data_IF_955247843944
#
_entry.id   IF_955247843944
#
_cell.length_a   1.000
_cell.length_b   1.000
_cell.length_c   1.000
_cell.angle_alpha   90.00
_cell.angle_beta   90.00
_cell.angle_gamma   90.00
#
_symmetry.space_group_name_H-M   'P 1'
#
loop_
_entity.id
_entity.type
_entity.pdbx_description
1 polymer ?
#
# COMPACT_ATOMS: atom_id res chain seq x y z
N UNK A 1 -34.35 -7.47 7.09
CA UNK A 1 -33.92 -6.72 8.67
C UNK A 1 -32.78 -6.74 9.37
N UNK A 2 -31.81 -6.70 8.15
CA UNK A 2 -30.38 -6.82 8.93
C UNK A 2 -30.04 -5.98 9.89
N UNK A 3 -30.08 -6.26 11.16
CA UNK A 3 -29.42 -5.57 12.21
C UNK A 3 -27.90 -5.52 11.71
N UNK A 4 -27.27 -4.02 11.36
CA UNK A 4 -25.79 -3.65 11.51
C UNK A 4 -25.65 -3.63 13.02
N UNK A 5 -24.70 -4.88 13.42
CA UNK A 5 -24.28 -4.42 14.58
C UNK A 5 -23.37 -3.40 14.31
N UNK A 6 -23.12 -2.51 15.09
CA UNK A 6 -22.41 -1.46 15.23
C UNK A 6 -21.60 -2.43 16.19
N UNK A 7 -20.40 -2.26 15.65
CA UNK A 7 -18.77 -2.92 16.77
C UNK A 7 -18.37 -2.05 16.78
N UNK A 8 -17.70 -1.10 17.84
CA UNK A 8 -16.88 -0.06 18.17
C UNK A 8 -15.73 -0.34 17.42
N UNK A 9 -15.30 0.14 16.58
CA UNK A 9 -14.13 -0.02 15.45
C UNK A 9 -12.80 -0.50 16.73
N UNK A 10 -12.12 -1.37 16.11
CA UNK A 10 -11.13 -1.93 16.82
C UNK A 10 -9.99 -1.24 16.78
N UNK A 11 -9.21 -0.78 18.09
CA UNK A 11 -7.93 -0.15 18.11
C UNK A 11 -6.82 -0.46 17.18
N UNK A 12 -5.95 0.77 16.73
CA UNK A 12 -5.26 0.14 15.54
C UNK A 12 -4.85 -0.88 16.10
N UNK A 13 -3.91 -0.96 16.91
CA UNK A 13 -2.90 -2.34 17.21
C UNK A 13 -3.62 -3.57 17.42
N UNK A 14 -5.17 -3.48 17.81
CA UNK A 14 -5.80 -4.93 17.72
C UNK A 14 -6.01 -5.22 15.94
N UNK A 15 -6.29 -4.06 15.24
CA UNK A 15 -6.28 -4.20 13.84
C UNK A 15 -5.04 -5.27 13.19
N UNK A 16 -3.74 -4.46 13.63
CA UNK A 16 -2.58 -4.88 13.35
C UNK A 16 -2.04 -6.47 13.60
N UNK A 17 -2.65 -6.81 14.84
CA UNK A 17 -2.47 -8.40 15.51
C UNK A 17 -2.83 -9.04 14.73
N UNK A 18 -4.29 -8.52 13.79
CA UNK A 18 -5.02 -9.79 13.15
C UNK A 18 -4.59 -9.64 11.83
N UNK A 19 -3.37 -9.76 11.62
CA UNK A 19 -2.52 -9.68 9.87
C UNK A 19 -3.06 -8.72 9.25
N UNK A 20 -3.76 -7.29 9.29
CA UNK A 20 -4.22 -6.38 8.67
C UNK A 20 -3.47 -5.09 8.44
N UNK A 21 -2.28 -4.74 8.03
CA UNK A 21 -1.53 -3.88 7.73
C UNK A 21 -1.83 -2.75 6.77
N UNK A 22 -2.37 -1.37 6.74
CA UNK A 22 -2.89 -0.58 5.99
C UNK A 22 -1.38 0.52 6.08
N UNK A 23 -1.02 0.93 4.91
CA UNK A 23 0.41 1.58 4.13
C UNK A 23 -0.34 3.05 4.20
N UNK A 24 0.19 3.83 4.64
CA UNK A 24 -0.45 4.97 4.98
C UNK A 24 -0.01 6.13 3.88
N UNK A 25 -0.97 7.29 3.37
CA UNK A 25 -0.81 7.96 2.60
C UNK A 25 0.61 8.69 3.02
N UNK A 26 0.12 9.34 3.89
CA UNK A 26 1.46 9.68 4.69
C UNK A 26 2.55 8.92 5.23
N UNK A 27 4.00 9.16 5.06
CA UNK A 27 5.16 8.11 5.10
C UNK A 27 5.18 7.81 6.36
N UNK A 28 5.21 6.76 6.16
CA UNK A 28 5.12 5.61 7.98
C UNK A 28 6.74 5.18 8.23
N UNK A 29 7.85 5.90 7.06
CA UNK A 29 9.18 5.77 7.22
C UNK A 29 9.76 6.94 7.65
N UNK A 30 10.89 6.93 8.41
CA UNK A 30 11.84 7.48 9.42
C UNK A 30 12.49 8.33 8.10
N UNK A 31 12.30 9.85 7.62
CA UNK A 31 13.08 10.27 6.82
C UNK A 31 14.92 10.28 6.89
N UNK A 32 15.07 10.69 8.17
CA UNK A 32 16.51 10.87 8.50
C UNK A 32 17.13 9.73 8.65
N UNK A 33 16.42 8.48 8.68
CA UNK A 33 17.11 7.01 8.94
C UNK A 33 17.81 6.36 7.43
N UNK A 34 18.43 5.33 7.07
CA UNK A 34 18.72 4.87 5.95
C UNK A 34 17.13 3.79 5.29
N UNK A 35 17.72 3.28 4.50
CA UNK A 35 16.68 2.71 3.94
C UNK A 35 16.45 1.11 4.56
N UNK A 36 17.41 0.32 5.17
CA UNK A 36 17.45 -0.60 5.69
C UNK A 36 17.20 -0.40 7.27
N UNK A 37 17.45 0.47 7.80
CA UNK A 37 16.94 0.73 9.50
C UNK A 37 15.68 1.35 9.54
N UNK A 38 14.79 1.82 8.18
CA UNK A 38 13.72 1.72 8.22
C UNK A 38 13.06 0.41 8.36
N UNK A 39 13.45 -0.45 7.54
CA UNK A 39 12.80 -2.03 7.48
C UNK A 39 13.20 -2.69 8.66
N UNK A 40 14.25 -2.58 9.62
CA UNK A 40 14.76 -3.40 10.94
C UNK A 40 14.05 -2.45 12.04
N UNK A 41 13.27 -1.13 11.93
CA UNK A 41 12.73 -0.78 12.69
C UNK A 41 11.25 -1.44 12.45
N UNK A 42 10.30 -1.91 11.26
CA UNK A 42 9.65 -2.96 11.38
C UNK A 42 9.57 -4.01 11.69
N UNK A 43 10.80 -5.11 11.50
CA UNK A 43 11.01 -6.14 11.68
C UNK A 43 11.06 -6.44 13.37
N UNK A 44 11.75 -5.55 14.09
CA UNK A 44 11.35 -5.14 15.39
C UNK A 44 10.18 -5.06 15.68
N UNK A 45 9.16 -4.28 15.38
CA UNK A 45 7.87 -4.51 15.64
C UNK A 45 6.79 -5.60 15.64
N UNK A 46 7.47 -6.45 14.91
CA UNK A 46 6.30 -7.73 14.28
C UNK A 46 6.91 -8.59 15.35
N UNK A 47 8.31 -9.15 15.25
CA UNK A 47 9.07 -9.90 16.57
C UNK A 47 8.61 -9.56 18.21
N UNK A 48 8.14 -8.25 18.34
CA UNK A 48 7.35 -7.97 19.86
C UNK A 48 9.28 -7.47 20.77
N UNK A 49 10.29 -7.41 19.74
CA UNK A 49 11.28 -7.18 20.58
C UNK A 49 11.80 -5.67 20.27
N UNK A 50 10.46 -4.72 20.76
CA UNK A 50 10.60 -3.27 20.63
C UNK A 50 11.44 -2.78 21.59
N UNK A 51 11.90 -3.48 22.76
CA UNK A 51 12.23 -2.99 23.90
C UNK A 51 13.70 -3.66 24.42
N UNK A 52 14.21 -4.18 23.42
CA UNK A 52 15.29 -5.22 24.18
C UNK A 52 16.59 -4.79 23.56
N UNK A 53 17.06 -3.85 23.55
CA UNK A 53 18.31 -3.27 23.02
C UNK A 53 19.67 -3.64 23.62
N UNK A 54 19.67 -5.03 24.36
CA UNK A 54 20.77 -5.38 24.57
C UNK A 54 20.77 -6.59 24.19
N UNK A 55 20.45 -7.04 23.16
CA UNK A 55 20.70 -8.51 22.46
C UNK A 55 21.72 -8.63 21.58
N UNK A 56 22.19 -9.76 21.79
CA UNK A 56 23.06 -10.27 20.96
C UNK A 56 24.08 -9.49 19.24
N UNK A 57 24.77 -9.28 18.84
CA UNK A 57 24.97 -9.42 17.11
C UNK A 57 24.69 -10.25 15.75
N UNK A 58 24.24 -11.43 16.89
CA UNK A 58 23.78 -12.45 15.60
C UNK A 58 22.06 -12.34 15.77
N UNK A 59 21.26 -11.54 16.62
CA UNK A 59 20.14 -10.70 16.38
C UNK A 59 20.14 -10.06 15.13
N UNK A 60 21.33 -8.69 15.48
CA UNK A 60 21.21 -8.17 14.75
C UNK A 60 21.60 -8.67 12.95
N UNK A 61 22.52 -9.62 12.90
CA UNK A 61 22.88 -9.76 11.67
C UNK A 61 21.72 -10.30 11.05
N UNK A 62 20.90 -11.07 11.87
CA UNK A 62 19.54 -12.22 11.26
C UNK A 62 18.35 -10.77 10.58
N UNK A 63 18.57 -9.91 11.16
CA UNK A 63 17.78 -9.11 11.06
C UNK A 63 18.26 -8.11 9.99
N UNK A 64 19.18 -7.99 9.71
CA UNK A 64 20.01 -7.44 8.35
C UNK A 64 19.68 -8.35 7.24
N UNK A 65 19.92 -9.69 7.56
CA UNK A 65 19.76 -10.50 6.16
C UNK A 65 18.14 -10.61 5.88
N UNK A 66 17.29 -10.71 6.80
CA UNK A 66 15.70 -10.45 6.62
C UNK A 66 15.45 -9.11 6.02
N UNK A 67 16.06 -7.74 6.80
CA UNK A 67 15.76 -6.23 5.81
C UNK A 67 16.34 -6.60 4.27
N UNK A 68 17.53 -7.18 4.25
CA UNK A 68 18.29 -7.42 2.80
C UNK A 68 17.21 -7.93 1.56
N UNK A 69 16.67 -9.32 1.93
CA UNK A 69 15.72 -9.87 1.43
C UNK A 69 14.69 -8.75 0.94
N UNK A 70 14.05 -8.27 2.26
CA UNK A 70 12.80 -7.37 1.77
C UNK A 70 13.16 -6.38 0.82
N UNK A 71 14.17 -5.97 0.78
CA UNK A 71 14.18 -4.68 0.38
C UNK A 71 14.79 -5.51 -1.03
N UNK A 72 15.27 -6.36 -1.46
CA UNK A 72 15.49 -6.88 -2.61
C UNK A 72 13.93 -7.21 -3.30
N UNK A 73 13.42 -7.71 -2.45
CA UNK A 73 12.01 -8.18 -3.21
C UNK A 73 11.32 -6.54 -3.81
N UNK A 74 11.27 -5.47 -3.35
CA UNK A 74 11.06 -4.49 -3.87
C UNK A 74 12.46 -3.00 -4.57
N UNK A 75 13.27 -4.16 -5.31
CA UNK A 75 14.39 -3.36 -6.01
C UNK A 75 15.21 -2.40 -5.34
N UNK A 76 15.16 -2.75 -4.09
CA UNK A 76 15.95 -1.70 -3.17
C UNK A 76 17.28 -1.72 -2.06
N UNK A 77 17.66 -2.90 -2.71
CA UNK A 77 18.51 -3.61 -2.00
C UNK A 77 20.07 -2.70 -2.05
N UNK A 78 20.51 -2.19 -3.51
CA UNK A 78 21.19 -1.35 -4.02
C UNK A 78 21.04 0.25 -2.90
N UNK A 79 20.46 0.68 -2.48
CA UNK A 79 20.19 1.92 -1.52
C UNK A 79 19.98 1.59 -0.33
N UNK A 80 20.10 0.17 0.09
CA UNK A 80 20.17 0.19 1.88
C UNK A 80 20.93 1.03 2.67
N UNK A 81 21.71 1.39 2.50
CA UNK A 81 22.86 2.36 2.80
C UNK A 81 21.94 4.24 2.71
N UNK A 82 20.99 4.35 1.98
CA UNK A 82 20.78 5.21 1.31
C UNK A 82 19.54 6.23 2.71
N UNK A 83 19.89 7.37 2.93
CA UNK A 83 19.04 8.29 3.59
C UNK A 83 18.10 8.36 2.71
N UNK A 84 16.60 8.07 3.52
CA UNK A 84 15.65 7.64 2.81
C UNK A 84 14.59 9.09 3.03
N UNK A 85 15.16 10.26 3.42
CA UNK A 85 15.19 11.66 2.53
C UNK A 85 15.47 12.10 1.34
N UNK A 86 16.58 11.41 0.91
CA UNK A 86 17.17 11.17 -0.53
C UNK A 86 16.78 10.26 -1.55
N UNK A 87 15.64 9.60 -1.05
CA UNK A 87 14.86 8.73 -2.48
C UNK A 87 14.17 9.33 -3.32
N UNK A 88 13.95 8.80 -4.64
CA UNK A 88 13.01 9.46 -5.44
C UNK A 88 11.53 8.83 -4.81
N UNK A 89 10.95 9.61 -5.12
CA UNK A 89 9.26 9.74 -4.95
C UNK A 89 8.76 7.81 -5.23
N UNK A 90 8.92 7.54 -6.17
CA UNK A 90 8.87 6.25 -6.46
C UNK A 90 9.53 5.26 -5.59
N UNK A 91 10.57 5.60 -5.50
CA UNK A 91 11.09 4.27 -4.09
C UNK A 91 10.74 4.66 -3.19
N UNK A 92 10.37 5.88 -2.59
CA UNK A 92 9.70 5.81 -1.14
C UNK A 92 8.70 5.08 -0.83
N UNK A 93 7.92 5.25 -1.76
CA UNK A 93 6.90 4.15 -2.18
C UNK A 93 7.25 2.68 -2.04
N UNK A 94 7.94 1.97 -2.52
CA UNK A 94 8.09 1.14 -2.25
C UNK A 94 9.14 0.69 -1.08
N UNK A 95 9.89 1.07 -0.77
CA UNK A 95 10.10 1.46 0.96
C UNK A 95 9.27 1.46 2.05
N UNK A 96 7.93 1.63 1.60
CA UNK A 96 6.73 1.79 2.10
C UNK A 96 5.93 0.81 2.67
N UNK A 97 5.73 -0.53 1.07
CA UNK A 97 5.82 -1.74 0.63
C UNK A 97 6.62 -2.28 1.59
N UNK A 98 8.04 -2.78 1.79
CA UNK A 98 8.86 -3.35 2.33
C UNK A 98 8.78 -3.49 3.50
N UNK A 99 8.86 -2.16 4.33
CA UNK A 99 7.97 -1.84 5.66
C UNK A 99 6.81 -2.60 6.28
N UNK A 100 5.71 -2.77 5.27
CA UNK A 100 4.29 -3.35 5.67
C UNK A 100 4.77 -4.58 5.60
N UNK A 101 5.21 -5.00 4.29
CA UNK A 101 5.98 -6.60 4.17
C UNK A 101 6.37 -6.76 5.61
N UNK A 102 7.47 -6.34 6.14
CA UNK A 102 8.48 -7.02 7.43
C UNK A 102 7.36 -7.17 8.21
N UNK A 103 6.19 -6.59 8.12
CA UNK A 103 5.29 -7.24 9.66
C UNK A 103 3.94 -8.36 9.34
N UNK A 104 4.80 -9.12 7.85
CA UNK A 104 3.98 -10.48 7.32
C UNK A 104 2.67 -10.50 7.22
N UNK A 105 2.11 -9.18 6.23
CA UNK A 105 0.39 -9.08 6.74
C UNK A 105 -0.21 -10.21 5.81
N UNK A 106 -1.32 -10.42 5.86
CA UNK A 106 -2.55 -11.87 5.54
C UNK A 106 -3.31 -10.57 4.28
N UNK A 107 -3.48 -9.62 5.14
CA UNK A 107 -4.11 -8.55 3.99
C UNK A 107 -3.30 -6.71 4.34
N UNK A 108 -3.21 -6.79 2.79
CA UNK A 108 -2.66 -5.24 2.65
C UNK A 108 -3.55 -4.56 2.09
N UNK A 109 -3.76 -3.25 3.23
CA UNK A 109 -4.87 -2.04 2.55
C UNK A 109 -3.41 -1.02 1.40
N UNK A 110 -3.47 -0.79 0.51
CA UNK A 110 -3.22 0.20 0.16
C UNK A 110 -4.03 1.41 -0.48
N UNK A 111 -3.73 2.93 -0.59
CA UNK A 111 -4.39 3.75 -0.76
C UNK A 111 -3.77 4.84 -1.36
N UNK A 112 -4.27 4.89 -2.32
CA UNK A 112 -3.92 5.52 -3.81
C UNK A 112 -2.39 5.51 -3.84
N UNK A 113 -1.44 4.18 -4.11
CA UNK A 113 -0.14 3.75 -4.18
C UNK A 113 0.27 4.40 -5.27
N UNK A 114 -0.51 4.71 -6.52
CA UNK A 114 0.43 5.36 -7.85
C UNK A 114 0.47 7.06 -7.98
N UNK A 115 -0.69 7.56 -6.57
CA UNK A 115 -0.62 8.99 -6.80
C UNK A 115 -0.01 9.83 -6.93
N UNK A 116 0.70 10.79 -8.06
CA UNK A 116 1.52 11.75 -7.91
C UNK A 116 2.53 11.46 -8.94
N UNK A 117 2.78 10.09 -8.89
CA UNK A 117 3.85 9.22 -9.75
C UNK A 117 3.83 10.02 -11.23
N UNK A 118 5.20 10.06 -11.88
CA UNK A 118 5.02 10.00 -13.62
C UNK A 118 4.75 8.63 -14.44
N UNK A 119 4.59 8.35 -15.44
CA UNK A 119 4.40 7.15 -15.63
C UNK A 119 5.01 5.55 -15.42
N UNK A 120 6.36 6.06 -15.41
CA UNK A 120 7.40 5.38 -15.37
C UNK A 120 7.69 4.27 -14.23
N UNK A 121 7.13 5.78 -12.79
CA UNK A 121 6.86 5.09 -11.63
C UNK A 121 5.65 4.89 -11.09
N UNK A 122 4.71 4.37 -11.60
CA UNK A 122 3.62 3.86 -12.20
C UNK A 122 3.90 2.35 -12.48
N UNK A 123 4.30 2.11 -13.41
CA UNK A 123 4.45 1.37 -14.16
C UNK A 123 4.92 0.40 -13.04
N UNK A 124 6.16 0.92 -12.65
CA UNK A 124 7.26 0.14 -11.70
C UNK A 124 6.82 -0.45 -10.47
N UNK A 125 5.74 0.76 -9.81
CA UNK A 125 4.85 0.59 -8.31
C UNK A 125 4.17 -0.39 -9.21
N UNK A 126 3.27 -0.42 -9.75
CA UNK A 126 2.05 -1.37 -10.22
C UNK A 126 2.72 -2.64 -10.62
N UNK A 127 3.88 -2.94 -10.81
CA UNK A 127 4.38 -4.55 -11.51
C UNK A 127 5.00 -4.83 -9.98
N UNK A 128 5.49 -3.79 -8.98
CA UNK A 128 5.52 -4.16 -7.21
C UNK A 128 4.58 -5.03 -7.02
N UNK A 129 3.26 -4.55 -6.93
CA UNK A 129 2.59 -4.43 -6.16
C UNK A 129 1.94 -5.77 -6.69
N UNK A 130 2.10 -5.84 -7.78
CA UNK A 130 1.83 -7.78 -8.53
C UNK A 130 1.68 -8.54 -8.21
N UNK A 131 3.71 -8.44 -8.13
CA UNK A 131 5.02 -9.55 -7.18
C UNK A 131 4.74 -9.63 -6.01
N UNK A 132 4.51 -8.67 -5.06
CA UNK A 132 4.13 -8.54 -3.93
C UNK A 132 2.95 -9.48 -3.01
N UNK A 133 1.75 -9.14 -4.00
CA UNK A 133 0.33 -10.17 -3.95
C UNK A 133 0.54 -11.22 -4.11
N UNK A 134 1.36 -11.96 -4.40
CA UNK A 134 1.40 -13.56 -4.19
C UNK A 134 1.59 -14.09 -3.05
N UNK A 135 0.40 -14.61 -2.90
CA UNK A 135 0.27 -15.46 -1.59
C UNK A 135 -0.51 -14.57 -0.49
N UNK A 136 -0.96 -13.41 -1.42
CA UNK A 136 -1.35 -12.21 -0.15
C UNK A 136 -2.95 -11.74 -0.52
N UNK A 137 -3.90 -11.36 0.49
CA UNK A 137 -4.98 -10.47 0.13
C UNK A 137 -4.43 -8.83 0.13
N UNK A 138 -4.58 -7.84 -0.92
CA UNK A 138 -4.59 -6.57 -1.49
C UNK A 138 -5.72 -6.27 -1.40
N UNK A 139 -5.79 -5.02 -0.67
CA UNK A 139 -7.55 -4.07 -0.88
C UNK A 139 -6.68 -3.09 -1.56
N UNK A 140 -6.88 -2.46 -2.18
CA UNK A 140 -6.57 -0.93 -2.95
C UNK A 140 -7.91 -0.23 -3.36
N UNK A 141 -7.08 0.82 -2.74
CA UNK A 141 -8.15 2.37 -3.47
C UNK A 141 -7.23 2.87 -4.79
N UNK A 142 -7.95 3.07 -5.85
CA UNK A 142 -7.17 3.95 -6.48
C UNK A 142 -8.23 4.14 -7.75
N UNK A 143 -7.49 5.47 -8.06
CA UNK A 143 -8.65 6.17 -9.41
C UNK A 143 -8.26 5.96 -10.77
N UNK A 144 -6.74 5.60 -10.84
CA UNK A 144 -6.13 5.39 -12.14
C UNK A 144 -6.65 4.10 -12.68
N UNK A 145 -7.64 3.74 -13.93
CA UNK A 145 -7.60 2.91 -14.58
C UNK A 145 -7.14 2.03 -14.87
N UNK A 146 -5.80 2.45 -15.43
CA UNK A 146 -4.62 1.49 -16.04
C UNK A 146 -4.46 0.36 -14.96
N UNK A 147 -3.93 1.10 -13.99
CA UNK A 147 -3.51 0.66 -12.43
C UNK A 147 -4.52 -0.86 -12.23
N UNK A 148 -6.01 -0.08 -11.58
CA UNK A 148 -6.45 -0.96 -11.04
C UNK A 148 -7.05 -2.16 -12.66
N UNK A 149 -7.25 -1.95 -13.82
CA UNK A 149 -7.17 -2.74 -14.67
C UNK A 149 -5.96 -4.25 -14.52
N UNK A 150 -5.04 -3.27 -14.67
CA UNK A 150 -3.61 -4.63 -14.29
C UNK A 150 -3.45 -5.33 -13.12
N UNK A 151 -4.27 -5.10 -12.12
CA UNK A 151 -3.90 -5.59 -11.30
C UNK A 151 -4.96 -6.45 -10.40
N UNK A 152 -6.73 -5.53 -9.95
CA UNK A 152 -7.80 -6.22 -9.46
C UNK A 152 -7.89 -7.10 -10.07
N UNK A 153 -8.31 -8.28 -9.70
CA UNK A 153 -9.14 -9.69 -9.81
C UNK A 153 -10.77 -8.78 -9.76
N UNK A 154 -10.99 -8.00 -8.69
CA UNK A 154 -12.23 -7.28 -8.63
C UNK A 154 -12.18 -6.24 -8.16
N UNK A 155 -13.02 -5.46 -8.77
CA UNK A 155 -13.35 -4.10 -8.63
C UNK A 155 -14.46 -3.94 -7.79
N UNK A 156 -14.75 -3.29 -7.14
CA UNK A 156 -15.89 -2.30 -6.39
C UNK A 156 -16.03 -0.99 -6.75
N UNK A 157 -16.87 -0.59 -7.10
CA UNK A 157 -17.01 1.29 -7.69
C UNK A 157 -18.34 1.41 -6.33
N UNK A 158 -17.60 2.81 -6.12
CA UNK A 158 -17.93 3.25 -4.52
C UNK A 158 -18.94 4.45 -5.33
N UNK A 159 -19.63 5.11 -4.96
CA UNK A 159 -20.72 6.43 -5.49
C UNK A 159 -20.91 7.09 -4.14
N UNK A 160 -20.84 8.09 -3.77
CA UNK A 160 -22.00 8.84 -2.81
C UNK A 160 -22.35 7.71 -1.66
N UNK A 161 -21.44 7.05 -1.11
CA UNK A 161 -21.32 6.64 -0.48
C UNK A 161 -22.13 4.83 -0.76
N UNK A 162 -22.82 4.65 -1.40
CA UNK A 162 -23.28 3.42 -2.29
C UNK A 162 -22.42 2.65 -2.71
N UNK A 163 -22.26 0.87 -3.21
CA UNK A 163 -21.75 0.18 -4.21
C UNK A 163 -22.83 0.54 -5.45
N UNK A 164 -22.04 1.17 -6.21
CA UNK A 164 -22.26 1.33 -7.76
C UNK A 164 -21.93 -0.37 -8.57
N UNK A 165 -21.43 -0.73 -8.81
CA UNK A 165 -21.09 -1.72 -9.79
C UNK A 165 -19.82 -2.86 -8.82
N UNK A 166 -19.98 -3.76 -8.89
CA UNK A 166 -18.81 -4.89 -8.65
C UNK A 166 -18.67 -5.58 -9.25
N UNK A 167 -17.25 -6.77 -9.30
CA UNK A 167 -17.11 -7.82 -10.44
C UNK A 167 -15.90 -7.14 -11.04
N UNK A 168 -15.67 -7.78 -11.95
CA UNK A 168 -13.86 -8.10 -13.08
C UNK A 168 -14.09 -7.07 -13.42
N UNK A 169 -13.08 -6.62 -14.25
CA UNK A 169 -12.63 -5.06 -14.84
C UNK A 169 -13.92 -4.92 -16.20
N UNK A 170 -13.93 -6.22 -16.98
CA UNK A 170 -14.73 -5.95 -18.26
C UNK A 170 -16.22 -5.67 -18.15
N UNK A 171 -16.89 -6.15 -16.69
CA UNK A 171 -18.48 -5.82 -16.50
C UNK A 171 -18.52 -4.52 -15.94
N UNK A 172 -17.30 -4.04 -14.86
CA UNK A 172 -17.59 -2.88 -14.31
C UNK A 172 -17.45 -1.57 -15.28
N UNK A 173 -16.54 -1.92 -15.98
CA UNK A 173 -16.06 -0.56 -17.19
C UNK A 173 -17.16 -0.22 -18.08
N UNK A 174 -17.92 -1.35 -18.41
CA UNK A 174 -19.22 -1.64 -19.00
C UNK A 174 -20.47 -1.29 -18.59
N UNK A 175 -20.47 -1.05 -17.34
CA UNK A 175 -21.81 -0.44 -16.54
C UNK A 175 -22.04 0.74 -16.58
N UNK A 176 -23.40 0.93 -17.25
CA UNK A 176 -23.97 2.78 -17.68
C UNK A 176 -23.74 3.31 -16.76
N UNK A 177 -24.16 2.91 -15.55
CA UNK A 177 -24.13 3.80 -14.34
C UNK A 177 -22.76 4.10 -13.68
N UNK A 178 -21.67 3.51 -13.87
CA UNK A 178 -20.27 3.54 -13.66
C UNK A 178 -20.15 4.33 -14.53
N UNK A 179 -19.84 4.40 -15.84
CA UNK A 179 -19.79 5.14 -17.39
C UNK A 179 -20.30 6.54 -17.07
N UNK A 180 -21.63 6.57 -16.46
CA UNK A 180 -22.04 8.42 -15.92
C UNK A 180 -22.27 8.93 -15.04
N UNK A 181 -21.28 7.74 -13.95
CA UNK A 181 -20.75 8.81 -12.33
C UNK A 181 -19.24 9.39 -13.12
N UNK A 182 -18.37 8.23 -14.11
CA UNK A 182 -17.22 9.04 -14.17
C UNK A 182 -17.24 10.39 -15.27
N UNK A 183 -17.98 10.38 -15.98
CA UNK A 183 -17.96 11.45 -17.22
C UNK A 183 -18.41 12.60 -16.40
N UNK A 184 -19.84 12.23 -15.48
CA UNK A 184 -20.26 13.58 -14.48
C UNK A 184 -19.24 14.16 -14.10
N UNK A 185 -18.00 13.36 -13.50
CA UNK A 185 -17.13 13.83 -12.25
C UNK A 185 -15.92 15.13 -13.36
N UNK A 186 -15.84 14.18 -14.89
CA UNK A 186 -14.85 15.22 -15.74
C UNK A 186 -15.70 16.31 -16.05
N UNK A 187 -16.84 16.42 -16.52
CA UNK A 187 -17.75 17.34 -16.59
C UNK A 187 -17.40 18.85 -15.32
N UNK A 188 -17.82 18.51 -14.26
CA UNK A 188 -17.66 19.17 -13.04
C UNK A 188 -16.21 20.19 -12.74
N UNK A 189 -15.31 18.93 -13.31
CA UNK A 189 -13.91 19.69 -13.33
C UNK A 189 -13.31 20.50 -14.04
N UNK A 190 -14.54 20.31 -15.31
CA UNK A 190 -13.79 21.46 -16.59
C UNK A 190 -14.61 22.86 -16.25
N UNK A 191 -15.59 22.41 -15.46
CA UNK A 191 -16.94 23.33 -15.16
C UNK A 191 -16.06 24.62 -14.17
N UNK A 192 -15.15 24.14 -13.29
CA UNK A 192 -14.79 24.49 -12.05
C UNK A 192 -13.30 25.27 -12.58
N UNK A 193 -12.89 25.10 -13.21
CA UNK A 193 -11.65 25.52 -14.20
C UNK A 193 -11.67 26.53 -15.18
N UNK A 194 -13.17 27.43 -14.97
CA UNK A 194 -13.49 28.10 -15.72
C UNK A 194 -13.71 29.37 -15.15
N UNK A 195 -13.68 29.24 -14.07
CA UNK A 195 -13.90 30.87 -13.25
C UNK A 195 -12.59 31.59 -12.70
#
# INVERSE_FOLDING_TARGET
LHRAVEHAPDPPGHVARRGIVRSYQISSVFPHLTVIENVRIALQRSTGLSFQFWRSESILDSMNARALELLDQVDLRGFAGVETVSLPYGRKRALEIATTLATEPELMLLDEPTQGMGHEDVARVTDLIKRVAVGRTVLMVEHNMSVVSSIANTITVLARGSVLAEGPYQAVSNNPAVKEAYMGTSETELEGMAH
#
